data_IF_677285599736
#
_entry.id   IF_677285599736
#
_cell.length_a   1.000
_cell.length_b   1.000
_cell.length_c   1.000
_cell.angle_alpha   90.00
_cell.angle_beta   90.00
_cell.angle_gamma   90.00
#
_symmetry.space_group_name_H-M   'P 1'
#
loop_
_entity.id
_entity.type
_entity.pdbx_description
1 polymer ?
#
# COMPACT_ATOMS: atom_id res chain seq x y z
N UNK A 1 -18.23 -8.01 -0.01
CA UNK A 1 -18.18 -7.31 0.94
C UNK A 1 -19.65 -7.60 1.60
N UNK A 2 -19.47 -7.42 3.44
CA UNK A 2 -21.04 -7.19 3.95
C UNK A 2 -21.09 -5.47 4.30
N UNK A 3 -22.00 -4.88 4.73
CA UNK A 3 -22.29 -3.22 5.03
C UNK A 3 -22.81 -3.69 6.44
N UNK A 4 -22.35 -4.95 6.74
CA UNK A 4 -22.54 -4.52 8.62
C UNK A 4 -21.51 -6.01 8.90
N UNK A 5 -21.04 -5.75 10.15
CA UNK A 5 -20.72 -6.42 10.87
C UNK A 5 -21.98 -7.74 11.32
N UNK A 6 -23.10 -7.64 11.37
CA UNK A 6 -23.94 -8.29 11.63
C UNK A 6 -24.47 -9.53 10.16
N UNK A 7 -24.13 -8.95 9.35
CA UNK A 7 -24.23 -9.72 7.99
C UNK A 7 -23.10 -11.17 7.78
N UNK A 8 -21.87 -10.55 8.46
CA UNK A 8 -20.75 -11.80 8.19
C UNK A 8 -21.01 -12.96 8.84
N UNK A 9 -21.41 -14.31 8.43
CA UNK A 9 -21.58 -15.55 8.64
C UNK A 9 -21.10 -16.05 10.24
N UNK A 10 -21.73 -16.29 11.02
CA UNK A 10 -20.96 -16.59 12.60
C UNK A 10 -19.86 -17.60 12.55
N UNK A 11 -19.61 -18.74 11.58
CA UNK A 11 -19.06 -19.24 11.33
C UNK A 11 -17.30 -18.82 11.19
N UNK A 12 -17.51 -17.71 10.01
CA UNK A 12 -16.28 -16.98 9.91
C UNK A 12 -15.31 -16.42 10.75
N UNK A 13 -16.42 -16.01 12.31
CA UNK A 13 -15.59 -15.18 13.03
C UNK A 13 -14.80 -16.69 13.78
N UNK A 14 -14.86 -17.78 13.61
CA UNK A 14 -14.21 -18.71 14.59
C UNK A 14 -13.36 -19.45 13.58
N UNK A 15 -13.15 -19.26 12.44
CA UNK A 15 -11.82 -18.84 10.82
C UNK A 15 -10.22 -18.53 11.59
N UNK A 16 -9.32 -19.34 11.81
CA UNK A 16 -7.80 -18.94 12.25
C UNK A 16 -7.31 -18.54 10.38
N UNK A 17 -7.82 -18.86 9.21
CA UNK A 17 -7.53 -18.68 8.02
C UNK A 17 -8.07 -17.08 7.55
N UNK A 18 -8.91 -16.65 8.42
CA UNK A 18 -9.84 -15.52 8.05
C UNK A 18 -9.27 -14.22 8.67
N UNK A 19 -9.50 -13.12 8.30
CA UNK A 19 -9.39 -11.52 8.79
C UNK A 19 -10.95 -11.02 8.73
N UNK A 20 -11.37 -10.59 9.23
CA UNK A 20 -12.46 -9.74 9.33
C UNK A 20 -12.51 -8.18 9.64
N UNK A 21 -11.92 -6.98 8.45
CA UNK A 21 -11.33 -5.99 8.77
C UNK A 21 -12.48 -4.93 8.30
N UNK A 22 -12.89 -3.92 9.26
CA UNK A 22 -13.84 -2.68 8.92
C UNK A 22 -13.11 -2.23 7.39
N UNK A 23 -13.76 -1.91 6.38
CA UNK A 23 -13.19 -1.21 5.45
C UNK A 23 -13.85 0.13 5.52
N UNK A 24 -12.50 1.10 5.36
CA UNK A 24 -12.19 2.47 5.33
C UNK A 24 -11.32 2.71 4.19
N UNK A 25 -12.09 3.01 3.58
CA UNK A 25 -11.57 3.06 1.84
C UNK A 25 -11.21 4.92 2.11
N UNK A 26 -10.23 5.16 1.46
CA UNK A 26 -10.16 6.74 1.00
C UNK A 26 -10.76 6.83 0.01
N UNK A 27 -11.47 8.05 -0.13
CA UNK A 27 -12.47 8.45 -1.54
C UNK A 27 -11.93 9.74 -2.06
N UNK A 28 -11.88 9.93 -3.56
CA UNK A 28 -12.00 10.96 -4.39
C UNK A 28 -13.03 11.62 -5.31
N UNK A 29 -13.91 11.90 -5.09
CA UNK A 29 -15.27 12.10 -5.96
C UNK A 29 -16.01 10.67 -5.80
N UNK A 30 -15.97 10.00 -7.34
CA UNK A 30 -16.64 8.61 -7.62
C UNK A 30 -15.21 7.37 -7.33
N UNK A 31 -14.31 8.17 -7.05
CA UNK A 31 -12.93 6.90 -7.17
C UNK A 31 -12.37 6.66 -5.76
N UNK A 32 -12.20 5.14 -6.12
CA UNK A 32 -11.46 4.63 -4.15
C UNK A 32 -9.67 4.72 -4.66
N UNK A 33 -9.09 4.76 -3.87
CA UNK A 33 -7.93 5.73 -3.68
C UNK A 33 -7.30 4.21 -2.99
N UNK A 34 -6.01 3.56 -3.47
CA UNK A 34 -4.96 3.21 -3.06
C UNK A 34 -3.58 3.92 -2.75
N UNK A 35 -2.78 4.17 -1.83
CA UNK A 35 -1.76 4.59 -1.71
C UNK A 35 -0.68 3.75 -1.25
N UNK A 36 0.76 3.13 -2.02
CA UNK A 36 1.40 2.88 -1.47
C UNK A 36 2.84 3.57 -1.26
N UNK A 37 2.99 3.20 -0.04
CA UNK A 37 4.76 3.52 -0.08
C UNK A 37 5.38 2.52 0.20
N UNK A 38 6.46 2.40 -1.24
CA UNK A 38 7.25 1.62 -1.66
C UNK A 38 8.78 2.11 -0.73
N UNK A 39 9.46 1.46 -0.52
CA UNK A 39 11.28 1.98 0.23
C UNK A 39 12.11 0.76 -0.02
N UNK A 40 13.30 1.21 0.37
CA UNK A 40 14.41 0.05 0.47
C UNK A 40 15.61 1.53 1.04
N UNK A 41 16.07 0.92 2.18
CA UNK A 41 16.91 1.79 3.22
C UNK A 41 16.53 3.17 2.97
N UNK A 42 16.81 4.53 2.54
CA UNK A 42 16.84 5.78 2.67
C UNK A 42 15.61 6.30 1.52
N UNK A 43 16.08 5.52 0.10
CA UNK A 43 15.05 5.27 -0.95
C UNK A 43 13.44 5.58 -0.91
N UNK A 44 13.22 6.16 -1.10
CA UNK A 44 11.21 5.59 -1.14
C UNK A 44 10.62 6.02 -2.34
N UNK A 45 9.50 5.78 -2.96
CA UNK A 45 7.87 6.25 -3.49
C UNK A 45 7.08 6.22 -2.88
N UNK A 46 5.92 7.93 -2.83
CA UNK A 46 4.71 7.55 -2.84
C UNK A 46 4.06 7.41 -4.29
N UNK A 47 2.75 6.06 -4.51
CA UNK A 47 2.29 5.94 -5.52
C UNK A 47 1.06 6.35 -5.24
N UNK A 48 0.02 6.74 -5.67
CA UNK A 48 -1.60 6.86 -5.68
C UNK A 48 -2.10 6.44 -7.16
N UNK A 49 -2.71 5.45 -6.18
CA UNK A 49 -3.89 4.80 -7.87
C UNK A 49 -5.25 4.88 -7.26
N UNK A 50 -6.01 4.72 -8.71
CA UNK A 50 -7.60 4.99 -8.32
C UNK A 50 -8.41 3.70 -9.52
N UNK A 51 -9.83 3.86 -8.51
CA UNK A 51 -10.46 2.70 -9.09
C UNK A 51 -12.16 3.26 -8.92
N UNK A 52 -12.80 2.67 -9.72
CA UNK A 52 -14.28 2.86 -9.59
C UNK A 52 -14.65 1.64 -8.73
N UNK A 53 -13.56 0.45 -8.59
CA UNK A 53 -14.32 -0.51 -7.78
C UNK A 53 -13.29 -0.14 -6.13
N UNK A 54 -14.28 -0.76 -5.09
CA UNK A 54 -13.70 -0.53 -3.93
C UNK A 54 -12.36 -1.42 -3.84
N UNK A 55 -12.54 -2.35 -4.39
CA UNK A 55 -11.26 -3.01 -4.14
C UNK A 55 -9.87 -2.32 -5.05
N UNK A 56 -9.40 -1.94 -4.65
CA UNK A 56 -7.93 -0.97 -6.22
C UNK A 56 -7.10 -2.09 -6.20
N UNK A 57 -6.98 -2.46 -7.49
CA UNK A 57 -5.89 -4.00 -7.64
C UNK A 57 -5.00 -3.00 -9.19
N UNK A 58 -4.36 -3.86 -9.42
CA UNK A 58 -3.73 -4.23 -10.67
C UNK A 58 -5.08 -4.20 -11.90
N UNK A 59 -5.69 -5.22 -11.59
CA UNK A 59 -6.82 -5.77 -12.47
C UNK A 59 -7.87 -4.60 -12.79
N UNK A 60 -8.27 -3.53 -11.55
CA UNK A 60 -9.32 -2.72 -11.67
C UNK A 60 -8.73 -1.37 -11.66
N UNK A 61 -7.80 -0.81 -11.15
CA UNK A 61 -6.94 0.42 -11.47
C UNK A 61 -7.02 0.91 -12.86
N UNK A 62 -7.77 2.09 -12.74
CA UNK A 62 -7.75 3.37 -14.18
C UNK A 62 -6.68 3.76 -14.29
N UNK A 63 -5.17 4.05 -12.76
CA UNK A 63 -4.82 4.79 -13.26
C UNK A 63 -3.54 4.98 -11.97
N UNK A 64 -2.41 5.30 -12.35
CA UNK A 64 -1.61 5.43 -10.92
C UNK A 64 -0.50 6.34 -11.49
N UNK A 65 0.18 7.44 -10.64
CA UNK A 65 1.19 8.46 -10.27
C UNK A 65 2.09 8.44 -8.89
N UNK A 66 2.92 9.00 -9.37
CA UNK A 66 4.11 9.19 -8.26
C UNK A 66 3.30 10.39 -7.50
N UNK A 67 3.46 10.35 -6.44
CA UNK A 67 2.87 11.86 -5.80
C UNK A 67 4.52 12.34 -4.80
N UNK A 68 4.51 13.12 -4.99
CA UNK A 68 5.93 14.37 -3.84
C UNK A 68 4.97 14.72 -2.80
N UNK A 69 4.81 13.74 -1.90
CA UNK A 69 4.42 14.42 -0.65
C UNK A 69 5.30 13.65 0.67
N UNK A 70 4.94 14.73 1.73
CA UNK A 70 5.71 13.93 3.02
C UNK A 70 5.32 12.09 3.36
N UNK A 71 6.06 11.70 3.74
CA UNK A 71 6.10 10.36 4.10
C UNK A 71 5.02 10.49 5.28
N UNK A 72 3.79 9.68 5.77
CA UNK A 72 2.92 9.65 6.89
C UNK A 72 3.69 9.35 7.78
N UNK A 73 3.75 9.72 9.08
CA UNK A 73 4.76 9.30 10.38
C UNK A 73 3.93 8.31 10.47
N UNK A 74 2.73 7.98 10.68
CA UNK A 74 2.51 6.21 10.69
C UNK A 74 3.33 5.16 10.02
N UNK A 75 3.34 5.89 9.14
CA UNK A 75 4.43 4.68 8.31
C UNK A 75 5.90 4.26 8.56
N UNK A 76 6.59 5.66 9.10
CA UNK A 76 7.45 5.23 9.23
C UNK A 76 7.68 4.85 10.14
N UNK A 77 6.65 4.92 11.79
CA UNK A 77 7.07 4.41 12.55
C UNK A 77 6.23 2.74 12.91
N UNK A 78 5.36 2.73 11.75
CA UNK A 78 5.29 1.29 11.70
C UNK A 78 6.42 0.52 11.10
N UNK A 79 6.88 1.01 10.54
CA UNK A 79 8.64 0.68 9.63
C UNK A 79 9.98 0.46 10.81
N UNK A 80 9.59 1.58 11.46
CA UNK A 80 10.96 1.64 12.81
C UNK A 80 10.62 0.30 13.33
N UNK A 81 9.26 -0.16 13.88
CA UNK A 81 8.48 -0.97 14.68
C UNK A 81 9.09 -2.31 14.41
N UNK A 82 8.84 -2.48 13.11
CA UNK A 82 8.89 -3.67 12.39
C UNK A 82 10.08 -4.46 12.03
N UNK A 83 11.77 -2.80 11.99
CA UNK A 83 12.51 -3.18 11.43
C UNK A 83 12.74 -3.24 9.97
N UNK A 84 11.70 -2.54 9.37
CA UNK A 84 11.56 -3.18 8.04
C UNK A 84 12.16 -2.17 6.95
N UNK A 85 13.44 -2.42 6.42
CA UNK A 85 14.52 -1.94 5.49
C UNK A 85 13.95 -1.76 3.92
N UNK A 86 13.34 -3.20 3.34
CA UNK A 86 12.46 -3.32 2.47
C UNK A 86 11.27 -3.17 1.97
N UNK A 87 10.28 -2.62 1.02
CA UNK A 87 9.01 -2.96 1.65
C UNK A 87 7.88 -1.80 1.01
N UNK A 88 6.86 -2.80 0.99
CA UNK A 88 5.87 -1.58 0.61
C UNK A 88 4.19 -1.99 1.51
N UNK A 89 3.83 -0.78 1.95
CA UNK A 89 2.71 -0.78 2.48
C UNK A 89 1.71 0.22 2.14
N UNK A 90 0.59 -0.62 1.84
CA UNK A 90 -0.64 -0.11 1.43
C UNK A 90 -1.27 0.44 2.03
N UNK A 91 -1.95 1.63 1.78
CA UNK A 91 -2.48 2.92 3.05
C UNK A 91 -3.74 3.57 2.29
N UNK A 92 -4.25 4.20 3.00
CA UNK A 92 -5.21 5.37 2.75
C UNK A 92 -5.65 6.45 3.07
N UNK A 93 -5.72 7.87 3.20
CA UNK A 93 -5.81 9.11 4.14
C UNK A 93 -7.23 8.78 4.08
N UNK A 94 -7.83 9.02 5.18
CA UNK A 94 -9.42 8.88 5.75
C UNK A 94 -9.41 9.92 6.20
N UNK A 95 -10.30 10.64 6.36
CA UNK A 95 -10.85 11.90 7.45
C UNK A 95 -9.45 12.31 7.93
N UNK A 96 -8.37 12.41 6.90
CA UNK A 96 -7.00 13.09 7.31
C UNK A 96 -6.53 12.36 8.63
N UNK A 97 -6.33 10.60 9.00
CA UNK A 97 -5.98 9.87 9.32
C UNK A 97 -5.39 8.55 8.24
N UNK A 98 -4.11 8.31 8.67
CA UNK A 98 -3.69 7.18 7.64
C UNK A 98 -4.06 6.36 8.22
N UNK A 99 -4.81 5.38 7.07
CA UNK A 99 -5.30 4.16 7.19
C UNK A 99 -4.27 3.40 6.76
N UNK A 100 -3.97 1.93 7.63
CA UNK A 100 -2.92 1.22 6.68
C UNK A 100 -3.79 -0.24 6.70
N UNK A 101 -3.21 -0.52 5.54
CA UNK A 101 -4.60 -1.47 4.79
C UNK A 101 -3.64 -3.20 4.54
N UNK A 102 -2.00 -2.98 4.16
CA UNK A 102 -1.41 -3.88 3.92
C UNK A 102 0.33 -3.55 4.55
N UNK A 103 1.61 -4.80 4.67
CA UNK A 103 2.54 -4.55 4.52
C UNK A 103 2.89 -6.08 4.25
N UNK A 104 3.54 -5.24 3.13
CA UNK A 104 4.51 -6.83 2.49
C UNK A 104 6.15 -6.33 2.36
N UNK A 105 6.62 -7.45 2.51
CA UNK A 105 8.17 -7.41 2.59
C UNK A 105 8.92 -7.39 1.48
N UNK A 106 8.01 -7.26 0.49
CA UNK A 106 8.30 -7.10 -0.68
C UNK A 106 7.77 -6.51 -1.56
N UNK A 107 8.37 -5.62 -2.90
CA UNK A 107 7.98 -4.57 -3.59
C UNK A 107 7.50 -5.54 -4.94
N UNK A 108 6.43 -6.52 -5.19
CA UNK A 108 5.88 -6.48 -6.58
C UNK A 108 5.62 -5.80 -7.52
N UNK A 109 6.68 -6.51 -9.01
CA UNK A 109 7.04 -5.30 -10.02
C UNK A 109 6.44 -5.98 -11.09
N UNK A 110 4.93 -6.47 -11.00
CA UNK A 110 4.39 -6.92 -12.41
C UNK A 110 4.36 -6.44 -13.50
N UNK A 111 4.47 -6.71 -14.55
CA UNK A 111 4.99 -6.67 -15.88
C UNK A 111 6.27 -6.08 -15.81
N UNK A 112 7.25 -7.03 -14.99
CA UNK A 112 8.81 -6.13 -14.97
C UNK A 112 9.77 -5.62 -16.00
N UNK A 113 9.42 -5.37 -16.84
CA UNK A 113 9.80 -5.03 -18.01
C UNK A 113 10.00 -4.05 -18.99
N UNK A 114 8.92 -3.02 -18.28
CA UNK A 114 8.56 -2.08 -18.78
C UNK A 114 9.44 -0.96 -18.18
N UNK A 115 9.33 0.26 -19.21
CA UNK A 115 10.99 1.34 -18.77
C UNK A 115 10.70 1.91 -17.63
N UNK A 116 9.16 2.26 -17.31
CA UNK A 116 8.84 3.05 -15.89
C UNK A 116 9.06 2.23 -14.75
N UNK A 117 8.90 0.57 -15.25
CA UNK A 117 9.05 -0.56 -13.66
C UNK A 117 10.61 -0.46 -13.54
N UNK A 118 11.65 -0.39 -14.82
CA UNK A 118 12.88 -0.26 -13.98
C UNK A 118 13.58 0.44 -14.16
N UNK A 119 12.87 1.79 -13.78
CA UNK A 119 13.07 2.89 -13.82
C UNK A 119 13.26 3.45 -12.20
N UNK A 120 12.06 2.86 -12.01
CA UNK A 120 11.33 2.77 -10.17
C UNK A 120 12.87 1.90 -9.62
N UNK A 121 12.70 0.51 -10.30
CA UNK A 121 13.40 -0.64 -9.46
C UNK A 121 14.79 0.00 -9.06
N UNK A 122 15.65 0.75 -10.56
CA UNK A 122 16.97 1.35 -10.24
C UNK A 122 17.10 2.17 -9.30
N UNK A 123 15.73 3.12 -9.19
CA UNK A 123 15.97 3.93 -8.18
C UNK A 123 15.61 3.59 -6.79
N UNK A 124 14.89 2.54 -6.35
CA UNK A 124 14.92 2.07 -5.29
C UNK A 124 16.23 1.49 -4.96
N UNK A 125 17.05 0.73 -5.60
CA UNK A 125 17.90 -0.25 -5.62
C UNK A 125 19.79 0.82 -4.94
N UNK A 126 19.38 1.84 -5.11
CA UNK A 126 20.10 2.98 -4.83
C UNK A 126 20.07 3.10 -3.23
N UNK A 127 19.11 2.75 -2.78
CA UNK A 127 18.91 2.36 -1.43
C UNK A 127 20.11 1.47 -0.64
N UNK A 128 20.29 0.65 -1.63
CA UNK A 128 21.46 -0.45 -1.01
C UNK A 128 22.74 0.23 -0.61
N UNK A 129 23.02 1.18 -0.64
CA UNK A 129 24.14 1.86 -0.52
C UNK A 129 24.62 2.32 0.63
N UNK A 130 22.96 2.18 1.77
CA UNK A 130 22.90 2.64 2.74
C UNK A 130 23.81 1.31 3.81
N UNK A 131 24.13 0.61 3.25
CA UNK A 131 24.61 -0.89 4.09
C UNK A 131 25.88 -1.13 3.37
N UNK A 132 26.23 -0.39 2.11
CA UNK A 132 27.49 -0.19 1.83
C UNK A 132 28.59 -0.10 2.77
N UNK A 133 29.39 -1.18 2.94
CA UNK A 133 30.60 -1.04 3.87
C UNK A 133 32.30 -0.27 3.43
#
# INVERSE_FOLDING_TARGET
>A
MFTSSKLVPPEWWQREDLVVEKFLPERDNEFYILRKYCFLGSRHRLLRTWSRNPIVSTRTQLGSETVEEPVPHELLELRKRLFFDYGKIDYGMVDGQCVIYDVNKTVGAPGARSPKVMAFSRYLAEGLHDWAI
#
